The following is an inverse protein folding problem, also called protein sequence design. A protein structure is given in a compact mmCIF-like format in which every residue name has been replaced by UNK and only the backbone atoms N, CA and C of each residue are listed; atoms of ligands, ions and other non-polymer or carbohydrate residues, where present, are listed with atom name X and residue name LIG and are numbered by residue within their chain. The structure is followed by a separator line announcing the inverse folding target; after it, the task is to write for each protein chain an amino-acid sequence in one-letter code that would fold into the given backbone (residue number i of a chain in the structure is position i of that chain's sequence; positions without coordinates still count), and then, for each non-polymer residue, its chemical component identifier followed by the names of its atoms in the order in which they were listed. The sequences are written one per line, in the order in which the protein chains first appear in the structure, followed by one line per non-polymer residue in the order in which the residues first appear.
data_IF_647738527821
#
_entry.id   IF_647738527821
#
_cell.length_a   1.000
_cell.length_b   1.000
_cell.length_c   1.000
_cell.angle_alpha   90.00
_cell.angle_beta   90.00
_cell.angle_gamma   90.00
#
_symmetry.space_group_name_H-M   'P 1'
#
loop_
_entity.id
_entity.type
_entity.pdbx_description
1 polymer ?
#
# COMPACT_ATOMS: atom_id res chain seq x y z
N UNK A 1 -10.44 1.08 -18.65
CA UNK A 1 -11.22 0.05 -18.00
C UNK A 1 -11.14 -0.64 -16.85
N UNK A 2 -11.24 -0.21 -15.94
CA UNK A 2 -11.36 -1.05 -14.30
C UNK A 2 -11.53 -2.71 -14.53
N UNK A 3 -10.54 -3.54 -13.86
CA UNK A 3 -11.39 -5.04 -13.92
C UNK A 3 -10.64 -5.60 -12.35
N UNK A 4 -10.94 -6.80 -11.88
CA UNK A 4 -10.59 -7.34 -10.73
C UNK A 4 -9.76 -8.12 -11.15
N UNK A 5 -8.63 -8.47 -10.29
CA UNK A 5 -7.67 -9.36 -10.20
C UNK A 5 -7.09 -9.98 -8.92
N UNK A 6 -7.76 -11.35 -8.71
CA UNK A 6 -7.82 -11.62 -7.22
C UNK A 6 -8.20 -10.41 -6.31
N UNK A 7 -7.36 -9.68 -5.29
CA UNK A 7 -7.64 -9.05 -4.24
C UNK A 7 -7.40 -7.50 -4.64
N UNK A 8 -6.78 -7.22 -5.89
CA UNK A 8 -7.03 -6.09 -6.32
C UNK A 8 -8.11 -5.48 -7.66
N UNK A 9 -7.72 -4.35 -7.58
CA UNK A 9 -8.71 -3.66 -8.97
C UNK A 9 -7.66 -3.52 -9.81
N UNK A 10 -7.37 -3.30 -11.20
CA UNK A 10 -6.45 -2.51 -12.02
C UNK A 10 -6.90 -2.38 -13.08
N UNK A 11 -6.43 -1.06 -13.83
CA UNK A 11 -6.73 -0.33 -14.70
C UNK A 11 -6.40 -0.70 -16.21
N UNK A 12 -7.25 -0.54 -17.30
CA UNK A 12 -6.67 -1.42 -18.37
C UNK A 12 -5.46 -0.42 -19.24
N UNK A 13 -5.67 0.85 -18.43
CA UNK A 13 -5.37 2.32 -18.97
C UNK A 13 -3.99 2.07 -18.61
N UNK A 14 -3.85 1.54 -17.56
CA UNK A 14 -2.38 1.61 -16.90
C UNK A 14 -1.51 0.31 -17.26
N UNK A 15 -2.08 -0.47 -18.34
CA UNK A 15 -1.38 -1.39 -18.63
C UNK A 15 -0.76 -1.73 -19.09
N UNK A 16 1.05 -0.67 -18.99
CA UNK A 16 1.47 -0.23 -20.02
C UNK A 16 3.08 -1.40 -19.31
N UNK A 17 4.06 -1.40 -20.49
CA UNK A 17 5.14 -1.48 -20.16
C UNK A 17 5.89 -0.93 -19.13
N UNK A 18 6.55 -1.67 -18.41
CA UNK A 18 7.50 -0.78 -17.34
C UNK A 18 6.52 -0.49 -16.19
N UNK A 19 5.71 -0.60 -16.18
CA UNK A 19 4.63 -0.21 -15.27
C UNK A 19 3.75 -1.22 -14.34
N UNK A 20 4.35 -1.26 -13.12
CA UNK A 20 3.00 -1.79 -12.43
C UNK A 20 1.82 -1.23 -11.69
N UNK A 21 0.67 -1.72 -11.41
CA UNK A 21 -0.37 -0.56 -10.66
C UNK A 21 -1.35 -1.83 -10.37
N UNK A 22 -1.98 -1.25 -8.83
CA UNK A 22 -2.85 -1.80 -8.39
C UNK A 22 -3.67 -0.81 -7.65
N UNK A 23 -5.27 -1.18 -7.67
CA UNK A 23 -6.08 -0.85 -6.45
C UNK A 23 -6.47 -1.46 -5.38
N UNK A 24 -6.13 -1.30 -4.47
CA UNK A 24 -6.75 -2.40 -3.21
C UNK A 24 -7.67 -2.43 -2.88
N UNK A 25 -8.40 -3.53 -2.55
CA UNK A 25 -10.19 -3.54 -2.35
C UNK A 25 -9.67 -3.48 -0.21
N UNK A 26 -11.10 -4.06 0.05
CA UNK A 26 -11.19 -4.15 1.61
C UNK A 26 -10.90 -5.70 1.65
N UNK A 27 -10.46 -6.59 0.79
CA UNK A 27 -10.13 -7.89 0.95
C UNK A 27 -8.81 -8.52 0.70
N UNK A 28 -8.90 -9.51 1.02
CA UNK A 28 -6.84 -10.31 0.96
C UNK A 28 -6.13 -9.82 1.78
N UNK A 29 -6.77 -8.99 3.32
CA UNK A 29 -5.55 -8.57 4.36
C UNK A 29 -6.21 -9.55 5.67
N UNK A 30 -5.47 -9.59 7.01
CA UNK A 30 -5.15 -9.85 7.87
C UNK A 30 -5.83 -9.53 9.23
N UNK A 31 -6.85 -8.04 9.02
CA UNK A 31 -7.43 -6.87 9.84
C UNK A 31 -8.49 -7.81 9.88
N UNK A 32 -8.98 -7.96 11.44
CA UNK A 32 -10.24 -8.67 11.93
C UNK A 32 -10.98 -7.55 12.84
N UNK A 33 -11.06 -6.23 12.81
CA UNK A 33 -11.68 -5.35 13.23
C UNK A 33 -13.14 -5.01 12.37
N UNK A 34 -14.28 -4.51 12.65
CA UNK A 34 -15.14 -4.85 11.97
C UNK A 34 -14.80 -3.63 10.92
N UNK A 35 -14.50 -2.55 11.44
CA UNK A 35 -14.28 -1.32 10.74
C UNK A 35 -13.09 -1.21 9.66
N UNK A 36 -12.16 -2.08 9.75
CA UNK A 36 -10.81 -1.98 9.00
C UNK A 36 -10.85 -3.83 8.41
N UNK A 37 -11.37 -4.64 9.00
CA UNK A 37 -11.73 -6.17 7.84
C UNK A 37 -11.48 -5.97 6.29
N UNK A 38 -10.46 -6.58 5.75
CA UNK A 38 -9.69 -6.94 5.92
C UNK A 38 -8.24 -6.02 5.17
N UNK A 39 -8.14 -5.70 4.75
CA UNK A 39 -6.88 -4.85 3.90
C UNK A 39 -6.88 -3.75 4.55
N UNK A 40 -6.55 -3.21 5.65
CA UNK A 40 -6.70 -1.91 5.85
C UNK A 40 -4.95 -1.69 6.09
N UNK A 41 -4.28 -0.36 5.21
CA UNK A 41 -2.84 -0.45 5.52
C UNK A 41 -2.48 1.10 6.09
N UNK A 42 -3.55 1.47 6.58
CA UNK A 42 -3.57 3.08 7.16
C UNK A 42 -3.54 2.97 8.97
N UNK A 43 -2.27 3.46 9.43
CA UNK A 43 -2.54 3.62 10.54
C UNK A 43 -2.86 4.13 11.43
N UNK A 44 -3.48 4.32 12.80
CA UNK A 44 -4.31 5.14 13.69
C UNK A 44 -5.72 4.82 13.30
N UNK A 45 -5.98 3.26 13.01
CA UNK A 45 -7.59 3.08 13.00
C UNK A 45 -7.72 1.87 13.98
N UNK A 46 -6.99 1.51 14.73
CA UNK A 46 -7.44 0.76 15.78
C UNK A 46 -6.87 -1.04 15.58
N UNK A 47 -6.05 -1.12 14.43
CA UNK A 47 -5.16 -1.72 14.47
C UNK A 47 -3.54 -1.45 14.86
N UNK A 48 -2.60 -2.92 14.57
CA UNK A 48 -1.61 -2.66 15.53
C UNK A 48 -0.93 -2.34 14.63
N UNK A 49 0.58 -2.34 14.35
CA UNK A 49 1.37 -1.39 13.54
C UNK A 49 1.70 -3.06 12.69
N UNK A 50 2.34 -4.24 13.53
CA UNK A 50 2.22 -5.27 12.89
C UNK A 50 0.89 -5.80 11.95
N UNK A 51 0.03 -5.68 12.56
CA UNK A 51 -1.28 -5.98 11.04
C UNK A 51 -0.80 -5.22 10.20
N UNK A 52 -0.65 -4.01 10.08
CA UNK A 52 -0.64 -2.82 9.24
C UNK A 52 0.19 -3.38 8.11
N UNK A 53 1.57 -3.42 8.49
CA UNK A 53 3.00 -3.66 7.70
C UNK A 53 2.50 -5.66 7.18
N UNK A 54 2.15 -6.29 7.69
CA UNK A 54 1.35 -7.46 7.31
C UNK A 54 0.98 -7.55 6.31
N UNK A 55 -0.55 -6.12 6.50
CA UNK A 55 -1.43 -6.25 5.25
C UNK A 55 -1.02 -5.10 3.83
N UNK A 56 0.70 -4.48 4.22
CA UNK A 56 1.12 -3.77 3.36
C UNK A 56 1.62 -4.99 2.72
N UNK A 57 2.75 -5.62 3.22
CA UNK A 57 3.51 -6.78 2.53
C UNK A 57 2.52 -7.54 1.64
N UNK A 58 0.98 -8.06 1.95
CA UNK A 58 0.11 -9.36 1.22
C UNK A 58 -0.06 -8.11 -0.20
N UNK A 59 -0.75 -6.80 -0.04
CA UNK A 59 -0.75 -5.66 -1.03
C UNK A 59 0.21 -5.90 -2.31
N UNK A 60 1.55 -5.68 -1.06
CA UNK A 60 2.85 -5.31 -2.66
C UNK A 60 3.04 -6.94 -3.11
N UNK A 61 2.82 -8.18 -2.37
CA UNK A 61 2.73 -9.14 -2.85
C UNK A 61 1.50 -9.35 -4.05
N UNK A 62 0.47 -9.32 -4.06
CA UNK A 62 -0.37 -8.98 -4.79
C UNK A 62 -0.37 -8.33 -6.02
N UNK A 63 0.45 -6.85 -6.11
CA UNK A 63 1.20 -6.06 -6.87
C UNK A 63 1.83 -6.99 -8.20
N UNK A 64 2.56 -7.45 -7.27
CA UNK A 64 3.96 -8.47 -8.49
C UNK A 64 4.94 -9.21 -8.24
N UNK A 65 4.91 -9.55 -6.45
CA UNK A 65 5.65 -10.32 -5.57
C UNK A 65 6.68 -9.33 -4.90
N UNK A 66 6.42 -7.66 -4.54
CA UNK A 66 7.06 -7.20 -3.64
C UNK A 66 6.59 -7.38 -2.37
N UNK A 67 7.59 -6.77 -1.46
CA UNK A 67 7.17 -6.69 0.18
C UNK A 67 6.92 -5.35 0.32
N UNK A 68 6.36 -5.38 1.59
CA UNK A 68 6.28 -3.85 2.62
C UNK A 68 7.57 -3.45 2.50
N UNK A 69 9.19 -4.02 2.06
CA UNK A 69 10.04 -3.64 2.46
C UNK A 69 10.59 -2.68 0.80
N UNK A 70 9.44 -3.15 -0.16
CA UNK A 70 9.88 -2.35 -0.99
C UNK A 70 8.86 -0.77 -1.53
N UNK A 71 7.95 -0.73 -0.04
CA UNK A 71 7.59 0.62 -0.36
C UNK A 71 7.54 1.71 0.35
N UNK A 72 6.83 2.55 0.02
CA UNK A 72 7.64 3.63 0.45
C UNK A 72 5.93 4.51 0.75
N UNK A 73 5.45 5.07 2.06
CA UNK A 73 4.21 5.59 1.99
C UNK A 73 4.63 7.04 3.10
N UNK A 74 4.13 7.87 2.32
CA UNK A 74 4.10 9.21 2.95
C UNK A 74 3.01 9.62 4.12
N UNK A 75 3.16 10.65 4.86
CA UNK A 75 2.06 10.71 5.67
C UNK A 75 1.43 12.32 4.64
N UNK A 76 0.78 11.77 4.94
CA UNK A 76 -0.35 13.05 3.65
C UNK A 76 -1.10 14.20 4.76
N UNK A 77 -0.52 15.71 4.31
CA UNK A 77 -0.96 16.70 5.17
C UNK A 77 -1.86 17.69 4.21
N UNK A 78 -2.43 17.11 2.89
CA UNK A 78 -3.16 17.36 2.04
C UNK A 78 -2.38 19.31 1.40
N UNK A 79 -1.23 19.05 1.55
CA UNK A 79 -0.56 20.01 0.99
C UNK A 79 0.21 19.84 -0.96
N UNK A 80 0.55 20.16 -1.57
CA UNK A 80 1.09 20.50 -3.06
C UNK A 80 2.34 20.24 -3.13
N UNK A 81 2.77 19.67 -1.98
CA UNK A 81 4.30 19.16 -2.14
C UNK A 81 4.36 17.89 -2.55
N UNK A 82 5.38 18.31 -3.79
CA UNK A 82 6.12 16.86 -4.60
C UNK A 82 7.31 16.73 -4.04
N UNK A 83 7.79 15.24 -3.99
CA UNK A 83 8.63 14.25 -3.45
C UNK A 83 9.05 13.29 -4.22
N UNK A 84 10.41 13.65 -4.53
CA UNK A 84 11.06 12.51 -5.65
C UNK A 84 11.38 11.04 -4.38
N UNK A 85 10.92 9.99 -4.98
CA UNK A 85 10.99 9.35 -4.08
C UNK A 85 12.06 7.72 -4.76
N UNK A 86 13.41 7.80 -4.24
CA UNK A 86 14.35 6.30 -5.24
C UNK A 86 14.94 5.27 -4.43
N UNK A 87 15.33 4.66 -4.54
CA UNK A 87 15.61 3.50 -4.17
C UNK A 87 15.85 3.25 -2.71
N UNK A 88 16.60 4.30 -1.87
CA UNK A 88 17.06 4.62 -1.32
C UNK A 88 15.74 5.18 0.24
N UNK A 89 14.62 5.49 -0.39
CA UNK A 89 13.69 5.45 0.25
C UNK A 89 12.54 4.18 1.01
N UNK A 90 13.31 3.33 0.02
CA UNK A 90 12.36 1.74 0.61
C UNK A 90 11.91 1.60 1.95
N UNK A 91 11.28 1.22 2.38
CA UNK A 91 10.44 0.85 3.64
C UNK A 91 10.36 2.18 4.52
N UNK A 92 10.34 3.33 4.15
CA UNK A 92 9.82 4.80 4.78
C UNK A 92 8.49 4.72 4.71
N UNK A 93 8.12 4.87 6.11
CA UNK A 93 6.61 5.54 6.08
C UNK A 93 5.88 3.84 6.05
N UNK A 94 6.74 2.63 5.98
CA UNK A 94 5.53 1.38 6.51
C UNK A 94 6.82 0.50 7.61
N UNK A 95 8.23 0.19 7.26
CA UNK A 95 9.12 0.05 8.40
C UNK A 95 10.15 0.32 9.16
N UNK A 96 9.79 1.92 8.73
CA UNK A 96 10.79 2.80 9.06
C UNK A 96 9.64 4.19 8.95
N UNK A 97 10.17 5.42 10.04
CA UNK A 97 9.43 6.47 9.98
C UNK A 97 9.73 7.44 9.41
N UNK A 98 8.65 7.81 8.41
CA UNK A 98 8.73 8.73 7.08
C UNK A 98 9.44 10.29 7.62
N UNK A 99 10.27 10.69 6.99
CA UNK A 99 10.70 11.79 7.86
C UNK A 99 9.96 13.17 7.21
N UNK A 100 9.28 12.61 6.01
CA UNK A 100 8.09 14.07 5.47
C UNK A 100 7.03 13.50 4.80
N UNK A 101 5.90 14.00 4.65
CA UNK A 101 4.66 13.90 3.79
C UNK A 101 4.94 13.70 2.44
#
# INVERSE_FOLDING_TARGET
MFYDDGYVTRSSILDVAGTVHAFSTRLGGVSTLPHTASMNIAPGHGDSDEIIVRNTDLLAGYLGGYSAADTVCTHQIHSARVRYIGAENRGEGTLRESGED
#
